data_IF_558682407462
#
_entry.id   IF_558682407462
#
_cell.length_a   1.000
_cell.length_b   1.000
_cell.length_c   1.000
_cell.angle_alpha   90.00
_cell.angle_beta   90.00
_cell.angle_gamma   90.00
#
_symmetry.space_group_name_H-M   'P 1'
#
loop_
_entity.id
_entity.type
_entity.pdbx_description
1 polymer ?
#
# COMPACT_ATOMS: atom_id res chain seq x y z
N UNK A 1 -49.47 -1.99 -6.92
CA UNK A 1 -47.92 -2.49 -7.25
C UNK A 1 -48.03 -3.86 -6.42
N UNK A 2 -49.31 -4.03 -5.84
CA UNK A 2 -49.85 -5.21 -4.75
C UNK A 2 -49.73 -6.29 -5.31
N UNK A 3 -50.15 -6.17 -6.98
CA UNK A 3 -49.81 -7.55 -7.56
C UNK A 3 -48.53 -8.27 -7.72
N UNK A 4 -47.44 -7.60 -7.38
CA UNK A 4 -46.45 -8.08 -7.28
C UNK A 4 -46.07 -9.03 -5.71
N UNK A 5 -46.97 -8.63 -5.11
CA UNK A 5 -47.22 -9.21 -3.87
C UNK A 5 -47.93 -10.98 -4.17
N UNK A 6 -48.76 -11.22 -4.95
CA UNK A 6 -49.74 -12.69 -5.40
C UNK A 6 -48.56 -12.96 -6.41
N UNK A 7 -48.62 -12.36 -7.34
CA UNK A 7 -47.47 -13.44 -8.28
C UNK A 7 -46.96 -12.55 -9.39
N UNK A 8 -47.78 -11.66 -10.07
CA UNK A 8 -47.32 -10.52 -11.21
C UNK A 8 -45.69 -9.82 -11.16
N UNK A 9 -45.64 -10.00 -12.55
CA UNK A 9 -44.11 -9.09 -12.38
C UNK A 9 -44.78 -7.72 -13.26
N UNK A 10 -44.02 -6.65 -13.11
CA UNK A 10 -44.58 -5.40 -13.42
C UNK A 10 -43.38 -5.03 -14.37
N UNK A 11 -43.55 -4.50 -15.50
CA UNK A 11 -42.84 -4.09 -16.79
C UNK A 11 -42.50 -3.01 -16.48
N UNK A 12 -41.98 -1.73 -16.38
CA UNK A 12 -42.33 -0.56 -16.96
C UNK A 12 -41.42 0.32 -18.08
N UNK A 13 -42.13 -0.11 -19.31
CA UNK A 13 -41.65 -0.10 -20.71
C UNK A 13 -41.56 1.86 -21.00
N UNK A 14 -41.05 2.63 -20.63
CA UNK A 14 -40.77 3.58 -20.85
C UNK A 14 -39.23 4.19 -21.26
N UNK A 15 -39.00 4.29 -22.58
CA UNK A 15 -37.61 4.40 -23.14
C UNK A 15 -37.71 5.84 -22.55
N UNK A 16 -36.15 5.53 -21.96
CA UNK A 16 -35.39 6.54 -21.17
C UNK A 16 -35.26 7.93 -22.56
N UNK A 17 -35.13 7.58 -24.12
CA UNK A 17 -34.97 8.34 -25.13
C UNK A 17 -35.85 8.51 -25.68
N UNK A 18 -37.34 8.54 -25.70
CA UNK A 18 -37.97 8.61 -26.59
C UNK A 18 -38.83 9.36 -25.76
N UNK A 19 -39.25 9.01 -24.24
CA UNK A 19 -39.88 9.74 -23.14
C UNK A 19 -39.29 11.17 -22.38
N UNK A 20 -38.14 10.67 -22.65
CA UNK A 20 -36.72 11.86 -21.89
C UNK A 20 -36.87 11.85 -20.14
N UNK A 21 -37.42 13.42 -19.58
CA UNK A 21 -37.54 13.23 -17.96
C UNK A 21 -38.97 12.90 -17.78
N UNK A 22 -39.90 12.45 -18.76
CA UNK A 22 -41.06 12.55 -18.23
C UNK A 22 -41.06 10.67 -17.93
N UNK A 23 -40.79 10.17 -18.68
CA UNK A 23 -40.46 8.26 -18.71
C UNK A 23 -39.73 8.26 -17.57
N UNK A 24 -38.68 8.78 -17.29
CA UNK A 24 -38.23 8.48 -15.93
C UNK A 24 -38.51 8.94 -14.30
N UNK A 25 -39.46 10.12 -14.81
CA UNK A 25 -39.90 10.63 -13.79
C UNK A 25 -41.26 9.54 -13.37
N UNK A 26 -42.40 9.15 -14.09
CA UNK A 26 -43.07 8.30 -13.94
C UNK A 26 -42.43 6.88 -13.35
N UNK A 27 -41.56 6.22 -14.25
CA UNK A 27 -40.45 5.26 -13.47
C UNK A 27 -40.30 5.32 -11.88
N UNK A 28 -39.68 6.35 -11.48
CA UNK A 28 -39.10 7.00 -9.97
C UNK A 28 -40.73 7.20 -9.10
N UNK A 29 -41.39 7.80 -9.95
CA UNK A 29 -42.71 7.10 -8.84
C UNK A 29 -43.37 5.95 -8.89
N UNK A 30 -43.09 5.70 -9.54
CA UNK A 30 -43.95 3.87 -9.58
C UNK A 30 -43.15 3.11 -8.60
N UNK A 31 -41.73 2.98 -9.13
CA UNK A 31 -40.65 2.68 -7.90
C UNK A 31 -40.67 3.05 -6.37
N UNK A 32 -40.83 4.59 -6.19
CA UNK A 32 -40.90 4.57 -4.72
C UNK A 32 -42.42 4.17 -4.06
N UNK A 33 -43.55 3.77 -5.06
CA UNK A 33 -44.66 3.35 -4.61
C UNK A 33 -44.41 2.32 -4.22
N UNK A 34 -44.41 1.30 -5.23
CA UNK A 34 -43.71 0.18 -5.09
C UNK A 34 -42.98 -0.48 -3.72
N UNK A 35 -41.47 0.15 -3.64
CA UNK A 35 -41.14 0.15 -2.37
C UNK A 35 -41.55 0.16 -1.14
N UNK A 36 -42.70 1.57 -1.17
CA UNK A 36 -43.48 1.78 -0.10
C UNK A 36 -44.57 0.36 0.58
N UNK A 37 -45.09 0.24 -0.66
CA UNK A 37 -46.24 -0.83 -0.74
C UNK A 37 -45.37 -2.06 -0.08
N UNK A 38 -44.22 -2.15 -0.05
CA UNK A 38 -43.38 -3.81 0.03
C UNK A 38 -42.43 -3.55 1.37
N UNK A 39 -42.52 -2.01 1.73
CA UNK A 39 -42.51 -2.42 2.98
C UNK A 39 -43.92 -1.92 4.67
N UNK A 40 -44.71 -1.84 3.35
CA UNK A 40 -45.95 -1.79 4.64
C UNK A 40 -46.69 -3.40 5.03
N UNK A 41 -46.21 -4.65 4.04
CA UNK A 41 -46.67 -5.70 4.13
C UNK A 41 -46.00 -6.14 4.94
N UNK A 42 -47.04 -7.30 5.46
CA UNK A 42 -46.53 -7.88 6.99
C UNK A 42 -45.93 -9.33 6.44
N UNK A 43 -44.60 -9.72 6.92
CA UNK A 43 -43.68 -10.60 6.72
C UNK A 43 -44.07 -11.75 7.70
N UNK A 44 -44.33 -13.09 7.06
CA UNK A 44 -44.23 -14.33 7.44
C UNK A 44 -43.60 -15.35 6.94
N UNK A 45 -43.83 -16.12 7.60
CA UNK A 45 -42.72 -17.67 6.69
C UNK A 45 -43.53 -17.87 5.70
N UNK A 46 -44.30 -17.28 5.08
CA UNK A 46 -45.11 -17.57 3.72
C UNK A 46 -45.17 -16.51 2.37
N UNK A 47 -44.52 -15.17 2.85
CA UNK A 47 -44.64 -14.30 2.25
C UNK A 47 -43.53 -14.20 1.06
N UNK A 48 -44.21 -14.47 0.06
CA UNK A 48 -43.32 -14.09 -1.47
C UNK A 48 -42.39 -13.78 -1.26
N UNK A 49 -41.14 -13.62 -1.69
CA UNK A 49 -40.07 -12.73 -2.06
C UNK A 49 -40.40 -11.56 -3.12
N UNK A 50 -39.97 -10.58 -3.62
CA UNK A 50 -39.87 -10.04 -4.71
C UNK A 50 -38.85 -9.32 -4.61
N UNK A 51 -38.43 -8.72 -6.02
CA UNK A 51 -37.35 -8.29 -6.80
C UNK A 51 -37.80 -7.28 -7.05
N UNK A 52 -36.70 -6.24 -7.09
CA UNK A 52 -36.56 -4.71 -7.92
C UNK A 52 -35.61 -4.93 -8.61
N UNK A 53 -35.97 -4.54 -10.08
CA UNK A 53 -34.77 -5.06 -11.18
C UNK A 53 -34.80 -4.05 -11.96
N UNK A 54 -33.49 -3.16 -11.45
CA UNK A 54 -33.35 -1.56 -12.72
C UNK A 54 -32.25 -1.68 -13.57
N UNK A 55 -32.42 -1.89 -15.12
CA UNK A 55 -31.38 -1.57 -15.73
C UNK A 55 -31.31 -0.51 -15.99
N UNK A 56 -29.76 0.32 -15.60
CA UNK A 56 -29.37 1.77 -15.95
C UNK A 56 -29.73 2.26 -15.12
N UNK A 57 -29.72 1.69 -13.71
CA UNK A 57 -30.06 2.25 -12.87
C UNK A 57 -29.71 3.75 -12.03
N UNK A 58 -28.52 4.21 -12.22
CA UNK A 58 -28.38 5.22 -12.19
C UNK A 58 -29.39 6.49 -12.74
N UNK A 59 -30.44 6.57 -13.30
CA UNK A 59 -31.32 7.47 -13.88
C UNK A 59 -32.38 7.45 -12.63
N UNK A 60 -32.73 6.20 -12.27
CA UNK A 60 -33.43 6.30 -11.08
C UNK A 60 -33.46 6.23 -10.17
N UNK A 61 -32.17 6.47 -9.49
CA UNK A 61 -31.79 6.80 -7.89
C UNK A 61 -32.39 7.85 -7.09
N UNK A 62 -32.61 7.38 -5.91
CA UNK A 62 -33.03 8.54 -4.93
C UNK A 62 -32.54 8.14 -3.83
N UNK A 63 -32.36 8.95 -2.85
CA UNK A 63 -31.99 9.00 -1.66
C UNK A 63 -32.65 7.94 -0.70
N UNK A 64 -34.34 8.01 -1.28
CA UNK A 64 -35.01 7.32 -0.52
C UNK A 64 -34.48 5.33 -0.37
N UNK A 65 -33.78 5.04 -1.71
CA UNK A 65 -33.75 3.66 -2.28
C UNK A 65 -32.63 3.32 -0.75
N UNK A 66 -31.78 3.96 -0.63
CA UNK A 66 -31.14 3.92 0.33
C UNK A 66 -31.78 2.85 1.76
N UNK A 67 -32.23 4.09 1.92
CA UNK A 67 -33.23 3.88 3.12
C UNK A 67 -34.15 2.41 2.86
N UNK A 68 -34.51 2.24 1.41
CA UNK A 68 -34.85 0.84 1.16
C UNK A 68 -34.18 -0.28 1.48
N UNK A 69 -32.79 -0.33 0.74
CA UNK A 69 -31.68 -1.06 0.71
C UNK A 69 -31.21 -1.46 2.11
N UNK A 70 -31.55 -0.74 3.29
CA UNK A 70 -30.98 -0.77 4.87
C UNK A 70 -32.19 -2.25 5.30
N UNK A 71 -33.38 -2.27 4.67
CA UNK A 71 -34.90 -2.57 5.54
C UNK A 71 -35.28 -4.24 4.40
N UNK A 72 -34.32 -3.81 3.52
CA UNK A 72 -35.17 -4.85 2.08
C UNK A 72 -34.57 -6.29 2.49
N UNK A 73 -33.61 -6.73 3.16
CA UNK A 73 -33.82 -7.68 3.72
C UNK A 73 -34.75 -8.81 4.80
N UNK A 74 -34.93 -7.74 5.42
CA UNK A 74 -36.20 -8.25 6.69
C UNK A 74 -37.79 -7.93 5.64
N UNK A 75 -37.69 -6.83 4.68
CA UNK A 75 -39.17 -7.11 3.69
C UNK A 75 -38.69 -8.32 2.64
N UNK A 76 -37.90 -9.10 3.11
CA UNK A 76 -37.90 -10.27 1.91
C UNK A 76 -37.86 -9.76 0.33
N UNK A 77 -36.92 -8.52 0.20
CA UNK A 77 -36.63 -7.91 -1.12
C UNK A 77 -35.63 -8.53 -1.36
N UNK A 78 -35.08 -8.94 -2.51
CA UNK A 78 -34.10 -8.50 -3.87
C UNK A 78 -33.93 -7.68 -4.38
N UNK A 79 -32.75 -6.07 -4.61
CA UNK A 79 -33.16 -5.51 -5.34
C UNK A 79 -31.44 -6.22 -6.62
N UNK A 80 -31.55 -6.24 -7.31
CA UNK A 80 -30.89 -5.95 -8.89
C UNK A 80 -30.73 -4.85 -9.60
N UNK A 81 -29.06 -4.15 -9.25
CA UNK A 81 -29.35 -2.64 -9.65
C UNK A 81 -27.91 -2.84 -10.66
N UNK A 82 -28.02 -2.54 -12.41
CA UNK A 82 -27.11 -2.63 -13.40
C UNK A 82 -26.84 -1.12 -13.80
N UNK A 83 -25.55 -0.91 -14.03
CA UNK A 83 -24.86 0.43 -14.69
C UNK A 83 -23.74 0.02 -15.21
N UNK A 84 -23.12 0.88 -16.11
CA UNK A 84 -22.06 0.70 -16.91
C UNK A 84 -20.57 0.80 -16.41
N UNK A 85 -20.51 1.94 -15.25
CA UNK A 85 -19.87 2.60 -14.71
C UNK A 85 -19.86 3.64 -13.45
N UNK A 86 -19.30 3.55 -12.46
CA UNK A 86 -19.42 4.44 -11.31
C UNK A 86 -19.64 5.90 -11.63
N UNK A 87 -18.85 6.60 -12.77
CA UNK A 87 -19.04 7.68 -12.99
C UNK A 87 -20.49 8.53 -13.39
N UNK A 88 -21.33 7.29 -13.82
CA UNK A 88 -22.46 7.64 -14.31
C UNK A 88 -23.67 7.97 -13.01
N UNK A 89 -22.74 7.10 -11.77
CA UNK A 89 -24.03 7.81 -10.61
C UNK A 89 -23.34 9.43 -10.45
N UNK A 90 -22.21 9.41 -10.77
CA UNK A 90 -21.46 10.53 -9.90
C UNK A 90 -21.66 11.85 -10.80
N UNK A 91 -22.46 11.68 -12.03
CA UNK A 91 -22.98 12.47 -12.66
C UNK A 91 -24.50 13.01 -12.72
N UNK A 92 -24.98 11.72 -11.85
CA UNK A 92 -26.50 12.33 -11.62
C UNK A 92 -27.03 12.06 -9.79
N UNK A 93 -25.89 11.69 -9.23
CA UNK A 93 -26.03 12.23 -7.82
C UNK A 93 -26.14 13.45 -7.68
N UNK A 94 -24.88 14.19 -8.48
CA UNK A 94 -24.91 15.79 -7.82
C UNK A 94 -23.76 16.18 -6.86
N UNK A 95 -24.06 17.28 -6.89
CA UNK A 95 -23.59 18.33 -5.38
C UNK A 95 -21.98 18.11 -5.04
N UNK A 96 -21.61 18.08 -3.96
CA UNK A 96 -20.26 18.37 -3.19
C UNK A 96 -19.05 17.40 -3.49
N UNK A 97 -19.79 16.43 -2.98
CA UNK A 97 -19.29 14.98 -2.78
C UNK A 97 -19.65 13.72 -2.90
N UNK A 98 -20.03 13.65 -4.68
CA UNK A 98 -21.09 12.10 -5.39
C UNK A 98 -20.43 10.74 -4.85
N UNK A 99 -19.37 10.82 -4.84
CA UNK A 99 -18.49 9.70 -4.25
C UNK A 99 -18.29 9.13 -3.64
N UNK A 100 -18.88 10.10 -1.97
CA UNK A 100 -19.11 9.61 -0.99
C UNK A 100 -20.36 9.11 -0.18
N UNK A 101 -21.25 9.80 -1.13
CA UNK A 101 -23.05 9.45 -1.60
C UNK A 101 -23.09 8.01 -2.13
N UNK A 102 -22.59 7.52 -3.36
CA UNK A 102 -22.11 6.37 -4.49
C UNK A 102 -21.63 5.55 -3.44
N UNK A 103 -20.65 5.45 -2.48
CA UNK A 103 -19.63 4.48 -2.21
C UNK A 103 -20.60 3.86 -0.66
N UNK A 104 -21.14 5.03 0.02
CA UNK A 104 -22.24 4.83 0.64
C UNK A 104 -23.33 3.88 0.62
N UNK A 105 -23.89 4.25 -0.53
CA UNK A 105 -24.83 2.83 -1.55
C UNK A 105 -24.15 2.09 -1.93
N UNK A 106 -22.93 1.61 -2.61
CA UNK A 106 -22.60 0.28 -2.95
C UNK A 106 -22.27 -0.44 -1.84
N UNK A 107 -22.02 0.01 -0.51
CA UNK A 107 -21.73 -0.38 0.69
C UNK A 107 -22.87 -1.46 1.67
N UNK A 108 -24.28 -1.22 1.04
CA UNK A 108 -25.60 -1.87 1.10
C UNK A 108 -25.77 -2.86 0.11
N UNK A 109 -25.20 -2.94 -0.78
CA UNK A 109 -25.23 -4.03 -1.84
C UNK A 109 -24.21 -5.00 -1.40
N UNK A 110 -24.34 -6.20 -1.29
CA UNK A 110 -23.89 -6.96 -0.83
C UNK A 110 -23.02 -8.13 -1.78
N UNK A 111 -23.81 -8.34 -2.63
CA UNK A 111 -23.19 -9.31 -3.82
C UNK A 111 -22.85 -7.91 -5.42
N UNK A 112 -21.72 -8.38 -5.62
CA UNK A 112 -21.71 -7.22 -6.46
C UNK A 112 -20.94 -7.85 -7.40
N UNK A 113 -21.36 -8.05 -9.10
CA UNK A 113 -20.91 -8.70 -10.36
C UNK A 113 -20.13 -7.50 -11.17
N UNK A 114 -18.54 -7.88 -11.26
CA UNK A 114 -18.21 -6.84 -12.12
C UNK A 114 -17.92 -7.93 -14.09
N UNK A 115 -18.41 -7.16 -14.61
CA UNK A 115 -18.21 -7.56 -15.82
C UNK A 115 -17.17 -7.11 -16.83
N UNK A 116 -16.55 -6.85 -18.14
CA UNK A 116 -15.70 -6.64 -19.01
C UNK A 116 -15.86 -4.81 -18.91
N UNK A 117 -14.97 -3.82 -18.17
CA UNK A 117 -15.37 -2.90 -18.19
C UNK A 117 -14.12 -2.00 -18.56
N UNK A 118 -14.01 -1.05 -19.18
CA UNK A 118 -13.02 -0.37 -19.97
C UNK A 118 -12.98 1.07 -18.91
N UNK A 119 -13.75 1.83 -18.43
CA UNK A 119 -13.72 2.73 -17.28
C UNK A 119 -12.12 2.38 -16.10
N UNK A 120 -11.05 3.03 -15.95
CA UNK A 120 -10.11 2.83 -14.95
C UNK A 120 -10.61 3.31 -13.90
N UNK A 121 -11.58 4.34 -13.02
CA UNK A 121 -12.14 4.36 -12.25
C UNK A 121 -12.82 3.37 -11.43
N UNK A 122 -13.58 2.53 -12.41
CA UNK A 122 -14.35 1.51 -11.93
C UNK A 122 -13.82 0.58 -11.36
N UNK A 123 -12.46 0.06 -12.52
CA UNK A 123 -12.20 -0.93 -12.12
C UNK A 123 -11.00 -0.73 -11.16
N UNK A 124 -10.58 0.15 -10.74
CA UNK A 124 -9.46 0.77 -9.51
C UNK A 124 -10.24 0.70 -8.18
N UNK A 125 -11.89 0.85 -8.57
CA UNK A 125 -12.68 0.46 -7.05
C UNK A 125 -12.92 -0.78 -7.20
N UNK A 126 -12.67 -1.48 -8.00
CA UNK A 126 -13.28 -3.12 -7.67
C UNK A 126 -12.28 -3.47 -7.20
N UNK A 127 -10.89 -3.66 -7.78
CA UNK A 127 -9.72 -3.95 -6.81
C UNK A 127 -9.41 -3.63 -5.49
N UNK A 128 -9.54 -2.49 -5.09
CA UNK A 128 -9.93 -1.79 -3.90
C UNK A 128 -10.69 -2.24 -2.97
N UNK A 129 -12.28 -2.81 -3.24
CA UNK A 129 -13.06 -3.42 -3.26
C UNK A 129 -12.89 -5.05 -2.88
N UNK A 130 -12.29 -5.51 -3.82
CA UNK A 130 -11.91 -7.23 -3.49
C UNK A 130 -10.63 -7.10 -2.51
N UNK A 131 -9.14 -5.82 -2.70
CA UNK A 131 -8.60 -5.90 -1.72
C UNK A 131 -7.24 -6.32 -2.02
N UNK A 132 -5.93 -6.44 -1.50
CA UNK A 132 -4.65 -6.99 -1.67
C UNK A 132 -4.54 -8.42 -1.52
N UNK A 133 -3.83 -8.91 -1.44
CA UNK A 133 -3.05 -10.48 -1.63
C UNK A 133 -1.52 -10.18 -1.36
N UNK A 134 -0.99 -10.99 -0.51
CA UNK A 134 0.22 -11.70 0.43
C UNK A 134 0.69 -11.96 -1.17
N UNK A 135 2.16 -11.63 -1.36
CA UNK A 135 2.58 -12.04 -2.56
C UNK A 135 3.99 -12.10 -2.35
N UNK A 136 5.20 -13.22 -2.13
CA UNK A 136 6.53 -13.10 -2.07
C UNK A 136 7.11 -13.11 -2.73
N UNK A 137 8.21 -11.94 -3.10
CA UNK A 137 8.91 -11.53 -4.27
C UNK A 137 10.55 -12.05 -3.65
N UNK A 138 11.22 -12.92 -4.32
CA UNK A 138 12.72 -13.27 -4.27
C UNK A 138 13.42 -12.27 -4.75
N UNK A 139 14.41 -11.44 -4.59
CA UNK A 139 15.06 -10.37 -4.86
C UNK A 139 16.31 -11.19 -4.87
N UNK A 140 17.55 -11.45 -5.98
CA UNK A 140 18.96 -11.39 -5.81
C UNK A 140 19.26 -10.78 -6.87
N UNK A 141 20.26 -9.90 -5.86
CA UNK A 141 21.65 -8.94 -6.57
C UNK A 141 23.02 -9.52 -6.54
N UNK A 142 23.50 -9.43 -7.42
CA UNK A 142 24.74 -9.50 -7.37
C UNK A 142 25.47 -8.97 -7.79
N UNK A 143 26.56 -8.17 -6.53
CA UNK A 143 27.45 -6.98 -7.48
C UNK A 143 29.23 -7.92 -7.27
N UNK A 144 29.69 -7.26 -8.28
CA UNK A 144 31.15 -7.54 -8.26
C UNK A 144 31.98 -6.55 -7.99
N UNK A 145 32.81 -5.87 -7.68
CA UNK A 145 33.81 -4.91 -7.73
C UNK A 145 35.16 -4.97 -7.56
N UNK A 146 35.88 -4.46 -8.61
CA UNK A 146 37.32 -4.36 -8.68
C UNK A 146 37.62 -3.11 -7.85
N UNK A 147 38.76 -2.76 -6.87
CA UNK A 147 39.13 -1.45 -6.54
C UNK A 147 40.81 -1.70 -6.65
N UNK A 148 41.26 -0.47 -7.17
CA UNK A 148 42.78 -0.67 -7.07
C UNK A 148 42.81 0.81 -5.68
N UNK A 149 43.61 0.99 -5.17
CA UNK A 149 43.63 2.07 -4.19
C UNK A 149 45.59 2.61 -4.76
N UNK A 150 45.69 3.56 -4.76
CA UNK A 150 47.42 4.29 -4.75
C UNK A 150 47.25 5.66 -4.24
N UNK A 151 48.19 5.29 -2.60
CA UNK A 151 48.23 5.61 -2.30
C UNK A 151 49.69 6.34 -2.18
N UNK A 152 50.16 8.02 -2.35
CA UNK A 152 51.67 8.63 -2.16
C UNK A 152 51.29 9.72 -1.55
N UNK A 153 52.56 9.17 -0.78
CA UNK A 153 52.14 11.12 0.59
C UNK A 153 53.63 11.26 1.21
N UNK A 154 54.18 12.68 0.82
CA UNK A 154 55.51 12.90 1.13
C UNK A 154 55.33 13.87 2.07
N UNK A 155 55.76 13.85 3.38
CA UNK A 155 55.53 14.27 4.89
C UNK A 155 57.21 15.20 5.40
N UNK A 156 57.33 16.80 5.13
CA UNK A 156 58.64 17.18 6.03
C UNK A 156 58.36 17.94 7.01
N UNK A 157 58.96 17.39 7.96
CA UNK A 157 58.77 17.87 9.73
C UNK A 157 60.93 18.17 10.53
N UNK A 158 60.50 19.46 10.81
CA UNK A 158 61.53 20.34 11.27
C UNK A 158 61.07 20.47 12.93
N UNK A 159 62.27 20.63 13.48
CA UNK A 159 61.64 20.56 14.95
C UNK A 159 63.32 21.72 15.54
N UNK A 160 62.89 22.39 16.70
CA UNK A 160 64.13 22.60 17.39
C UNK A 160 63.48 23.02 19.29
N UNK A 161 64.92 22.41 19.72
CA UNK A 161 64.60 22.48 20.98
C UNK A 161 65.92 22.53 21.86
N UNK A 162 65.72 23.94 22.74
CA UNK A 162 66.52 24.33 23.66
C UNK A 162 66.21 23.68 25.60
N UNK A 163 67.40 23.44 26.23
CA UNK A 163 67.03 23.45 27.41
C UNK A 163 68.23 23.90 28.58
N UNK A 164 68.00 23.78 29.47
CA UNK A 164 69.04 24.60 30.38
C UNK A 164 68.60 24.37 31.79
N UNK A 165 70.07 23.70 32.23
CA UNK A 165 69.68 23.18 33.94
C UNK A 165 70.91 23.35 34.50
N UNK A 166 70.53 23.89 36.28
CA UNK A 166 71.22 24.12 37.12
C UNK A 166 71.40 22.85 38.15
N UNK A 167 72.50 22.38 38.72
CA UNK A 167 72.28 21.38 40.02
C UNK A 167 73.69 21.96 40.53
N UNK A 168 73.09 21.45 42.27
CA UNK A 168 74.48 21.97 43.09
C UNK A 168 73.91 20.80 44.31
N UNK A 169 75.05 20.20 44.74
CA UNK A 169 75.42 19.31 45.30
C UNK A 169 76.37 19.30 46.66
N UNK A 170 75.56 19.14 48.20
CA UNK A 170 76.65 19.29 49.17
C UNK A 170 76.78 17.76 49.83
N UNK A 171 78.10 17.60 49.97
CA UNK A 171 78.04 16.23 50.79
C UNK A 171 79.10 16.41 51.76
N UNK A 172 79.05 16.16 53.06
CA UNK A 172 80.08 15.92 53.90
C UNK A 172 80.22 14.29 54.38
N UNK A 173 81.48 13.99 54.72
CA UNK A 173 81.77 12.53 54.67
C UNK A 173 82.70 12.58 56.03
N UNK A 174 82.96 11.37 57.00
CA UNK A 174 83.70 11.05 58.25
C UNK A 174 84.12 10.22 58.11
N UNK A 175 85.10 9.82 58.27
CA UNK A 175 85.84 8.29 58.68
C UNK A 175 86.49 8.60 59.40
N UNK A 176 86.55 7.26 60.31
CA UNK A 176 87.45 7.29 61.78
C UNK A 176 88.11 5.98 61.52
N UNK A 177 89.51 5.49 61.60
CA UNK A 177 89.89 4.81 61.76
C UNK A 177 90.75 4.52 62.97
N UNK A 178 91.66 3.03 63.75
CA UNK A 178 92.70 2.99 64.47
C UNK A 178 93.81 3.95 65.03
N UNK A 179 94.37 4.65 63.85
CA UNK A 179 95.20 5.67 64.84
C UNK A 179 94.58 6.80 63.97
N UNK A 180 93.59 7.39 63.73
CA UNK A 180 92.95 8.58 63.70
C UNK A 180 91.72 8.59 62.74
N UNK A 181 91.14 10.16 62.61
CA UNK A 181 89.91 10.18 62.25
C UNK A 181 90.13 11.17 61.17
N UNK A 182 89.72 11.25 60.07
CA UNK A 182 89.71 12.21 59.35
C UNK A 182 87.83 12.45 58.72
N UNK A 183 87.75 13.60 58.43
CA UNK A 183 86.56 14.35 57.81
C UNK A 183 86.76 15.53 56.56
N UNK A 184 85.89 14.85 55.20
CA UNK A 184 85.88 15.80 54.31
C UNK A 184 84.76 16.82 54.05
N UNK A 185 84.46 17.70 53.57
CA UNK A 185 83.29 17.96 52.98
C UNK A 185 83.37 18.69 51.59
N UNK A 186 82.72 18.24 50.63
CA UNK A 186 82.44 18.61 48.86
C UNK A 186 81.53 19.35 48.71
N UNK A 187 81.67 20.16 47.94
CA UNK A 187 80.30 21.03 47.40
C UNK A 187 80.88 21.14 45.74
N UNK A 188 80.10 20.67 45.04
CA UNK A 188 80.00 20.66 43.79
C UNK A 188 78.78 21.21 42.55
N UNK A 189 79.24 21.93 42.40
CA UNK A 189 77.88 22.63 41.25
C UNK A 189 78.42 22.13 39.95
N UNK A 190 76.79 21.95 38.92
CA UNK A 190 77.23 21.78 37.77
C UNK A 190 76.03 22.62 37.21
N UNK A 191 76.04 23.26 36.01
CA UNK A 191 75.23 23.46 34.93
C UNK A 191 75.61 23.00 33.70
N UNK A 192 74.47 22.49 32.78
CA UNK A 192 73.87 21.82 31.29
C UNK A 192 72.87 22.74 30.58
N UNK A 193 74.00 23.34 29.56
CA UNK A 193 73.27 23.91 28.33
C UNK A 193 73.11 22.87 27.26
N UNK A 194 72.04 22.24 26.23
CA UNK A 194 71.66 21.34 25.63
C UNK A 194 71.04 22.28 24.57
N UNK A 195 71.21 22.00 23.42
CA UNK A 195 70.49 22.62 21.88
C UNK A 195 70.50 21.18 21.03
N UNK A 196 69.08 20.91 20.50
CA UNK A 196 69.12 19.69 19.58
C UNK A 196 68.15 20.17 18.42
N UNK A 197 68.83 19.67 17.22
CA UNK A 197 68.34 20.22 15.87
C UNK A 197 67.79 18.74 15.40
N UNK A 198 66.67 18.88 15.31
CA UNK A 198 66.19 17.49 13.85
C UNK A 198 65.52 17.28 12.79
N UNK A 199 65.55 17.05 11.87
CA UNK A 199 64.79 17.36 10.63
C UNK A 199 64.40 15.77 10.15
N UNK A 200 63.21 15.38 9.84
CA UNK A 200 62.71 14.48 9.14
C UNK A 200 62.47 14.37 8.09
N UNK A 201 62.48 13.47 7.40
CA UNK A 201 61.69 13.23 5.86
C UNK A 201 60.79 11.79 5.38
N UNK A 202 60.06 12.08 5.59
CA UNK A 202 59.24 10.30 5.32
C UNK A 202 58.32 10.09 3.93
N UNK A 203 58.82 9.03 3.33
CA UNK A 203 58.02 8.97 1.97
C UNK A 203 57.37 7.51 2.49
N UNK A 204 56.23 7.85 1.78
CA UNK A 204 54.89 6.77 2.38
C UNK A 204 54.72 6.38 0.34
N UNK A 205 54.74 5.34 0.14
CA UNK A 205 53.89 4.83 -0.90
C UNK A 205 53.33 3.05 -0.59
N UNK A 206 52.36 3.43 -0.54
CA UNK A 206 51.67 2.28 -0.59
C UNK A 206 49.80 1.73 -1.80
N UNK A 207 50.15 0.44 -1.87
CA UNK A 207 48.87 0.25 -3.48
C UNK A 207 48.64 -0.98 -2.64
N UNK A 208 47.13 -1.05 -2.87
CA UNK A 208 46.19 -2.24 -1.86
C UNK A 208 45.02 -2.52 -3.02
N UNK A 209 44.96 -3.37 -3.57
CA UNK A 209 44.13 -4.33 -4.24
C UNK A 209 43.05 -4.90 -3.50
N UNK A 210 42.23 -4.28 -4.00
CA UNK A 210 40.90 -5.28 -2.85
C UNK A 210 39.70 -5.80 -3.95
N UNK A 211 39.13 -6.82 -4.07
CA UNK A 211 38.21 -7.41 -4.88
C UNK A 211 36.79 -7.72 -3.60
N UNK A 212 35.99 -7.36 -3.90
CA UNK A 212 34.64 -7.55 -3.47
C UNK A 212 33.47 -8.45 -4.25
N UNK A 213 33.35 -9.48 -3.66
CA UNK A 213 32.12 -10.38 -4.53
C UNK A 213 30.88 -10.01 -3.55
N UNK A 214 30.12 -9.81 -3.62
CA UNK A 214 28.90 -9.20 -2.72
C UNK A 214 27.73 -10.09 -3.33
N UNK A 215 26.91 -11.47 -2.77
CA UNK A 215 25.24 -11.80 -3.27
C UNK A 215 24.43 -11.30 -1.83
N UNK A 216 23.59 -10.27 -2.90
CA UNK A 216 22.69 -10.05 -1.33
C UNK A 216 21.04 -11.17 -2.31
N UNK A 217 20.28 -11.39 -1.33
CA UNK A 217 19.40 -12.80 -1.50
C UNK A 217 18.60 -12.02 -0.09
N UNK A 218 17.04 -11.07 -0.89
CA UNK A 218 16.26 -10.70 -0.11
C UNK A 218 14.77 -11.69 -0.26
N UNK A 219 14.08 -11.68 0.57
CA UNK A 219 12.58 -12.07 0.27
C UNK A 219 11.75 -11.17 0.98
N UNK A 220 10.96 -10.19 0.22
CA UNK A 220 9.91 -9.35 0.52
C UNK A 220 9.10 -9.66 0.42
N UNK A 221 8.00 -9.61 1.45
CA UNK A 221 6.52 -9.37 0.84
C UNK A 221 6.07 -8.13 0.63
N UNK A 222 4.98 -8.60 -0.23
CA UNK A 222 4.29 -7.46 -1.47
C UNK A 222 3.48 -7.54 -1.21
N UNK A 223 2.27 -6.33 -1.38
CA UNK A 223 0.85 -6.53 -0.74
C UNK A 223 0.34 -6.36 -2.18
N UNK A 224 -0.25 -7.22 -2.62
CA UNK A 224 -0.63 -6.92 -4.39
C UNK A 224 -2.38 -6.99 -4.53
N UNK A 225 -2.59 -6.61 -5.58
CA UNK A 225 -4.43 -6.28 -5.67
C UNK A 225 -4.09 -7.71 -6.04
N UNK A 226 -5.72 -8.86 -5.45
CA UNK A 226 -5.98 -9.90 -5.79
C UNK A 226 -6.54 -9.73 -6.96
N UNK A 227 -7.21 -9.31 -7.60
CA UNK A 227 -7.36 -8.85 -9.12
C UNK A 227 -7.24 -7.40 -9.54
N UNK A 228 -6.35 -7.72 -10.46
CA UNK A 228 -5.57 -6.30 -10.54
C UNK A 228 -6.21 -5.27 -11.71
N UNK A 229 -6.37 -4.24 -12.01
CA UNK A 229 -7.57 -3.22 -12.43
C UNK A 229 -7.47 -3.44 -13.98
N UNK A 230 -6.68 -3.75 -14.48
CA UNK A 230 -6.11 -3.93 -15.89
C UNK A 230 -7.08 -5.34 -16.57
N UNK A 231 -7.13 -6.64 -15.47
CA UNK A 231 -7.86 -7.48 -16.10
C UNK A 231 -9.32 -7.34 -16.01
N UNK A 232 -9.93 -6.70 -15.29
CA UNK A 232 -11.78 -6.41 -15.70
C UNK A 232 -11.46 -6.03 -17.16
N UNK A 233 -10.51 -5.12 -18.05
CA UNK A 233 -11.01 -4.89 -19.48
C UNK A 233 -10.28 -5.84 -19.95
N UNK A 234 -9.11 -6.59 -19.82
CA UNK A 234 -8.31 -7.46 -20.71
C UNK A 234 -8.91 -8.63 -21.07
N UNK A 235 -8.68 -9.39 -19.54
CA UNK A 235 -9.48 -10.77 -19.47
C UNK A 235 -10.72 -11.35 -19.26
N UNK A 236 -11.64 -10.53 -18.91
CA UNK A 236 -13.62 -10.73 -19.08
C UNK A 236 -13.87 -10.87 -20.38
N UNK A 237 -14.52 -12.05 -20.59
CA UNK A 237 -14.90 -12.35 -22.12
C UNK A 237 -16.16 -11.68 -22.15
N UNK A 238 -16.20 -10.89 -22.98
CA UNK A 238 -17.82 -10.20 -23.67
C UNK A 238 -18.62 -10.90 -24.20
N UNK A 239 -18.84 -12.35 -24.13
CA UNK A 239 -19.68 -13.38 -25.58
C UNK A 239 -19.69 -12.65 -26.33
N UNK A 240 -20.25 -13.39 -27.59
CA UNK A 240 -20.35 -13.21 -29.00
C UNK A 240 -19.34 -14.41 -29.40
N UNK A 241 -19.53 -14.78 -30.73
CA UNK A 241 -19.00 -16.47 -31.32
C UNK A 241 -17.14 -16.55 -31.14
N UNK A 242 -16.15 -15.39 -30.86
CA UNK A 242 -15.28 -15.46 -30.86
C UNK A 242 -14.97 -15.91 -28.96
N UNK A 243 -15.95 -15.63 -28.04
CA UNK A 243 -16.11 -16.14 -26.91
C UNK A 243 -16.42 -17.47 -26.75
N UNK A 244 -17.68 -17.76 -27.52
CA UNK A 244 -18.37 -18.88 -27.43
C UNK A 244 -19.53 -18.73 -26.71
N UNK A 245 -20.04 -17.51 -27.09
CA UNK A 245 -20.91 -17.14 -26.24
C UNK A 245 -20.97 -17.08 -25.29
N UNK A 246 -19.87 -17.03 -24.21
CA UNK A 246 -20.14 -16.92 -22.54
C UNK A 246 -18.99 -15.39 -22.44
N UNK A 247 -19.84 -14.63 -21.24
CA UNK A 247 -19.45 -13.80 -20.35
C UNK A 247 -18.36 -14.08 -19.70
N UNK A 248 -17.66 -13.56 -18.64
CA UNK A 248 -17.15 -13.77 -17.14
C UNK A 248 -17.26 -12.32 -17.05
N UNK A 249 -17.64 -12.81 -15.67
CA UNK A 249 -18.18 -11.71 -14.70
C UNK A 249 -17.03 -12.17 -13.09
N UNK A 250 -16.58 -11.48 -12.41
CA UNK A 250 -16.07 -11.12 -11.40
C UNK A 250 -17.30 -11.23 -10.23
N UNK A 251 -17.93 -12.11 -9.31
CA UNK A 251 -18.41 -12.40 -8.31
C UNK A 251 -18.03 -11.82 -6.81
N UNK A 252 -18.02 -10.76 -6.52
CA UNK A 252 -17.76 -10.34 -4.98
C UNK A 252 -18.57 -10.59 -3.81
N UNK A 253 -18.74 -11.39 -2.62
CA UNK A 253 -19.48 -11.59 -1.68
C UNK A 253 -19.29 -10.67 -0.56
N UNK A 254 -19.56 -9.95 0.07
CA UNK A 254 -18.55 -9.22 1.39
C UNK A 254 -19.89 -10.33 2.21
N UNK A 255 -18.21 -10.18 3.26
CA UNK A 255 -18.80 -11.23 4.56
C UNK A 255 -19.46 -12.97 4.40
N UNK A 256 -18.89 -13.52 3.11
CA UNK A 256 -19.16 -14.81 2.78
C UNK A 256 -17.68 -15.26 1.77
N UNK A 257 -17.66 -16.24 1.62
CA UNK A 257 -16.34 -17.15 1.13
C UNK A 257 -17.46 -18.47 0.33
N UNK A 258 -16.50 -18.30 -0.87
CA UNK A 258 -16.89 -19.12 -1.93
C UNK A 258 -16.26 -20.94 -1.20
N UNK A 259 -17.10 -21.81 -1.42
CA UNK A 259 -16.71 -23.11 -0.86
C UNK A 259 -15.69 -23.65 -2.05
N UNK A 260 -15.59 -22.98 -3.29
CA UNK A 260 -14.60 -23.50 -4.50
C UNK A 260 -13.29 -23.15 -4.28
N UNK A 261 -12.89 -21.92 -3.75
CA UNK A 261 -11.45 -21.35 -3.78
C UNK A 261 -11.37 -20.81 -2.26
N UNK A 262 -12.48 -20.34 -1.70
CA UNK A 262 -12.28 -20.16 0.10
C UNK A 262 -11.65 -18.56 0.23
N UNK A 263 -12.07 -17.59 -1.31
CA UNK A 263 -11.65 -16.57 -1.02
C UNK A 263 -13.29 -15.89 -1.11
N UNK A 264 -13.49 -14.34 -1.18
CA UNK A 264 -14.86 -13.96 -1.26
C UNK A 264 -15.08 -13.38 -2.04
N UNK A 265 -14.37 -13.67 -3.73
CA UNK A 265 -14.40 -13.24 -4.75
C UNK A 265 -14.34 -14.54 -5.76
N UNK A 266 -14.78 -14.55 -6.52
CA UNK A 266 -14.60 -15.42 -8.10
C UNK A 266 -14.92 -15.22 -9.52
N UNK A 267 -14.02 -15.34 -10.63
CA UNK A 267 -14.92 -15.20 -11.82
C UNK A 267 -15.45 -16.15 -12.37
N UNK A 268 -16.16 -15.97 -13.30
CA UNK A 268 -17.32 -17.65 -13.28
C UNK A 268 -17.63 -16.99 -14.78
N UNK A 269 -17.94 -17.88 -15.43
CA UNK A 269 -18.42 -17.69 -16.88
C UNK A 269 -19.85 -18.11 -16.83
N UNK A 270 -20.62 -17.30 -17.66
CA UNK A 270 -21.97 -17.44 -17.76
C UNK A 270 -22.04 -17.87 -19.84
N UNK A 271 -23.10 -18.44 -19.63
CA UNK A 271 -23.73 -18.18 -21.00
C UNK A 271 -24.53 -17.19 -20.94
N UNK A 272 -24.36 -17.08 -22.77
CA UNK A 272 -24.99 -15.63 -23.08
C UNK A 272 -26.36 -16.14 -24.12
#
# INVERSE_FOLDING_TARGET
PELTHDGAIILLDFPALELNETGILAQMIFKYLWMRSTQRREISSQTRPVFLWADECQYFLSSFDMEFQSTARSSRTATVLMTQNLPSFYGRIGGQRPEHVTNAMMGNLKTKIFHNNQDATTNQWASEMIGKTSVWRSSYGENSGYTINVTEGQSYGTSHTDSRGESRSHGSTWSTSPNGSSSGISDTHGTNDGRSFGRSETYNTGNSEGMSKGSNRGKQEQREFAVEPHRFGADLKTGGPDHRNLVTGVVVLSGRKFAANGQHWMAVDFPQ
#
